data_IF_112402035931
#
_entry.id   IF_112402035931
#
_cell.length_a   1.000
_cell.length_b   1.000
_cell.length_c   1.000
_cell.angle_alpha   90.00
_cell.angle_beta   90.00
_cell.angle_gamma   90.00
#
_symmetry.space_group_name_H-M   'P 1'
#
loop_
_entity.id
_entity.type
_entity.pdbx_description
1 polymer ?
#
# COMPACT_ATOMS: atom_id res chain seq x y z
N UNK A 1 -12.78 15.66 13.98
CA UNK A 1 -12.28 16.05 12.58
C UNK A 1 -11.05 16.37 12.87
N UNK A 2 -9.65 16.78 12.58
CA UNK A 2 -8.05 16.55 12.41
C UNK A 2 -8.39 18.46 12.64
N UNK A 3 -9.28 19.21 11.82
CA UNK A 3 -9.14 20.14 12.49
C UNK A 3 -8.11 21.37 12.17
N UNK A 4 -7.03 20.59 11.00
CA UNK A 4 -5.83 22.00 10.88
C UNK A 4 -4.64 20.90 11.85
N UNK A 5 -4.74 20.35 12.81
CA UNK A 5 -4.00 19.71 13.73
C UNK A 5 -3.53 18.16 12.70
N UNK A 6 -2.22 18.48 12.29
CA UNK A 6 -1.25 17.85 11.86
C UNK A 6 -0.11 16.72 13.03
N UNK A 7 -0.68 17.23 14.13
CA UNK A 7 -0.13 16.13 15.17
C UNK A 7 -0.31 14.22 14.74
N UNK A 8 0.57 13.50 14.45
CA UNK A 8 0.29 12.08 14.68
C UNK A 8 -0.33 11.57 15.87
N UNK A 9 -1.24 10.62 15.09
CA UNK A 9 -2.10 10.17 15.96
C UNK A 9 -1.84 8.04 16.29
N UNK A 10 -2.37 7.96 17.24
CA UNK A 10 -2.19 6.32 17.61
C UNK A 10 -3.51 5.52 17.28
N UNK A 11 -4.00 6.33 16.73
CA UNK A 11 -5.70 5.74 16.18
C UNK A 11 -5.90 5.73 15.04
N UNK A 12 -6.99 4.85 14.14
CA UNK A 12 -7.49 4.84 12.95
C UNK A 12 -8.70 5.89 12.56
N UNK A 13 -8.97 6.78 11.70
CA UNK A 13 -10.03 7.31 11.28
C UNK A 13 -10.70 6.47 10.13
N UNK A 14 -12.11 5.37 10.61
CA UNK A 14 -12.58 5.19 9.40
C UNK A 14 -14.03 6.28 9.21
N UNK A 15 -13.78 5.96 7.96
CA UNK A 15 -15.00 6.57 6.83
C UNK A 15 -15.82 5.81 7.13
N UNK A 16 -17.34 6.26 7.74
CA UNK A 16 -18.38 4.92 7.67
C UNK A 16 -19.13 5.43 6.73
N UNK A 17 -19.28 7.05 6.04
CA UNK A 17 -20.06 7.40 5.13
C UNK A 17 -19.55 8.89 4.84
N UNK A 18 -20.47 9.56 3.96
CA UNK A 18 -20.33 10.81 3.73
C UNK A 18 -20.05 11.88 5.23
N UNK A 19 -21.08 11.38 6.10
CA UNK A 19 -21.26 12.49 7.61
C UNK A 19 -21.03 11.59 8.16
N UNK A 20 -20.22 10.10 8.23
CA UNK A 20 -19.93 9.35 9.92
C UNK A 20 -18.96 9.10 9.93
N UNK A 21 -18.01 9.42 10.71
CA UNK A 21 -16.64 8.35 11.04
C UNK A 21 -16.60 8.14 12.61
N UNK A 22 -15.51 7.06 12.67
CA UNK A 22 -15.40 6.03 13.72
C UNK A 22 -13.77 6.34 13.98
N UNK A 23 -13.19 5.71 15.36
CA UNK A 23 -12.41 5.14 15.27
C UNK A 23 -12.27 3.88 16.24
N UNK A 24 -13.55 3.17 15.92
CA UNK A 24 -13.35 1.87 16.91
C UNK A 24 -13.76 0.68 15.61
N UNK A 25 -13.90 1.02 14.06
CA UNK A 25 -13.89 0.40 13.15
C UNK A 25 -15.21 0.78 12.41
N UNK A 26 -15.55 -0.25 11.38
CA UNK A 26 -16.40 -0.16 10.02
C UNK A 26 -17.69 -0.60 10.95
N UNK A 27 -18.41 -0.30 11.49
CA UNK A 27 -19.85 -0.70 12.36
C UNK A 27 -20.95 -1.28 11.45
N UNK A 28 -21.06 -0.78 10.03
CA UNK A 28 -22.22 -1.29 9.43
C UNK A 28 -21.30 -2.16 8.46
N UNK A 29 -20.05 -2.88 8.41
CA UNK A 29 -19.66 -4.24 7.83
C UNK A 29 -19.52 -5.45 8.24
N UNK A 30 -20.14 -6.01 8.70
CA UNK A 30 -20.42 -7.41 8.99
C UNK A 30 -19.39 -8.64 9.58
N UNK A 31 -18.11 -8.41 8.16
CA UNK A 31 -17.12 -9.12 8.24
C UNK A 31 -15.89 -8.00 8.44
N UNK A 32 -16.18 -7.20 9.44
CA UNK A 32 -15.22 -6.24 9.57
C UNK A 32 -13.84 -7.12 10.11
N UNK A 33 -12.65 -7.04 9.98
CA UNK A 33 -11.17 -7.57 10.80
C UNK A 33 -10.60 -6.57 11.33
N UNK A 34 -10.83 -6.84 12.68
CA UNK A 34 -10.03 -5.62 13.38
C UNK A 34 -8.91 -5.75 13.84
N UNK A 35 -8.18 -7.39 13.33
CA UNK A 35 -6.88 -7.47 13.35
C UNK A 35 -6.24 -7.12 12.33
N UNK A 36 -6.72 -7.02 11.36
CA UNK A 36 -6.11 -6.08 9.96
C UNK A 36 -6.21 -4.99 10.05
N UNK A 37 -7.08 -4.42 10.37
CA UNK A 37 -7.94 -2.83 10.35
C UNK A 37 -7.41 -2.29 11.41
N UNK A 38 -6.05 -2.70 12.08
CA UNK A 38 -6.39 -1.71 13.58
C UNK A 38 -4.73 -0.66 13.46
N UNK A 39 -4.31 0.16 13.98
CA UNK A 39 -3.54 1.09 14.24
C UNK A 39 -2.14 0.17 14.25
N UNK A 40 -1.71 -0.53 14.97
CA UNK A 40 -0.60 -1.23 15.58
C UNK A 40 -0.21 -1.64 14.22
N UNK A 41 -0.94 -2.70 13.59
CA UNK A 41 -0.41 -3.57 11.99
C UNK A 41 -0.82 -3.01 11.44
N UNK A 42 -1.49 -1.69 10.81
CA UNK A 42 -1.19 -0.66 9.43
C UNK A 42 -0.36 0.49 9.90
N UNK A 43 0.44 0.64 10.89
CA UNK A 43 1.26 1.64 11.33
C UNK A 43 2.54 0.62 11.09
N UNK A 44 2.76 -0.52 11.91
CA UNK A 44 3.85 -1.57 11.55
C UNK A 44 3.87 -1.57 9.78
N UNK A 45 2.96 -1.89 8.91
CA UNK A 45 3.05 -2.17 7.57
C UNK A 45 3.46 -0.71 6.94
N UNK A 46 3.16 0.62 7.51
CA UNK A 46 3.54 1.70 6.71
C UNK A 46 5.16 1.61 6.96
N UNK A 47 5.51 1.03 8.46
CA UNK A 47 7.13 1.12 8.46
C UNK A 47 7.68 0.17 7.70
N UNK A 48 7.03 -0.97 7.17
CA UNK A 48 7.89 -2.10 6.51
C UNK A 48 7.51 -1.30 5.24
N UNK A 49 7.29 -0.52 4.72
CA UNK A 49 6.95 0.45 3.42
C UNK A 49 7.94 1.14 3.31
N UNK A 50 8.25 2.09 4.18
CA UNK A 50 9.07 3.36 4.29
C UNK A 50 10.71 2.42 4.00
N UNK A 51 10.90 1.35 5.01
CA UNK A 51 12.18 0.68 5.27
C UNK A 51 12.52 -0.10 4.27
N UNK A 52 11.30 -0.42 3.70
CA UNK A 52 11.63 -1.36 2.52
C UNK A 52 11.83 -0.54 1.48
N UNK A 53 11.24 0.21 1.07
CA UNK A 53 11.48 0.86 -0.35
C UNK A 53 12.41 1.87 0.00
N UNK A 54 12.81 2.86 0.80
CA UNK A 54 13.80 4.02 0.79
C UNK A 54 15.09 4.12 0.35
N UNK A 55 16.07 2.99 -0.36
CA UNK A 55 16.78 2.37 -1.51
C UNK A 55 16.77 3.58 -2.80
N UNK A 56 14.85 3.09 -3.29
CA UNK A 56 14.31 3.15 -4.69
C UNK A 56 13.68 4.96 -4.45
N UNK A 57 13.10 5.05 -3.57
CA UNK A 57 12.00 6.39 -3.19
C UNK A 57 12.60 7.15 -1.91
N UNK A 58 13.34 7.97 -1.63
CA UNK A 58 14.12 8.43 -1.06
C UNK A 58 12.92 9.20 -0.35
N UNK A 59 12.17 9.88 -1.06
CA UNK A 59 11.49 11.00 -0.52
C UNK A 59 10.30 10.77 0.87
N UNK A 60 9.59 8.95 0.92
CA UNK A 60 9.30 8.71 2.20
C UNK A 60 9.81 8.93 3.32
N UNK A 61 11.44 8.95 3.23
CA UNK A 61 11.72 8.49 4.94
C UNK A 61 11.49 10.02 5.36
N UNK A 62 11.70 10.99 4.69
CA UNK A 62 11.74 12.19 4.81
C UNK A 62 9.35 12.81 5.18
N UNK A 63 9.27 11.97 4.78
CA UNK A 63 7.71 11.73 5.39
C UNK A 63 7.62 11.35 6.85
N UNK A 64 6.65 11.48 7.62
CA UNK A 64 5.58 11.05 9.05
C UNK A 64 4.49 10.62 8.98
N UNK A 65 4.07 9.92 9.54
CA UNK A 65 2.80 9.63 9.51
C UNK A 65 1.65 9.94 10.38
N UNK A 66 0.73 10.84 9.98
CA UNK A 66 -0.16 11.68 10.88
C UNK A 66 -1.47 10.68 11.42
N UNK A 67 -1.96 9.85 10.63
CA UNK A 67 -3.04 9.32 10.90
C UNK A 67 -3.37 8.55 9.27
N UNK A 68 -3.78 7.16 9.59
CA UNK A 68 -4.09 6.27 8.53
C UNK A 68 -6.18 6.10 8.61
N UNK A 69 -6.29 6.47 7.75
CA UNK A 69 -8.01 6.50 6.95
C UNK A 69 -8.12 5.04 6.39
N UNK A 70 -9.21 4.84 6.84
CA UNK A 70 -9.82 3.72 6.14
C UNK A 70 -11.68 4.05 5.43
N UNK A 71 -11.49 3.77 4.39
CA UNK A 71 -12.80 4.24 3.45
C UNK A 71 -13.62 2.62 3.91
N UNK A 72 -14.54 2.66 4.58
CA UNK A 72 -15.36 1.34 4.65
C UNK A 72 -15.97 1.01 4.11
N UNK A 73 -16.27 1.66 2.74
CA UNK A 73 -17.03 2.03 1.39
C UNK A 73 -15.97 0.75 0.36
N UNK A 74 -15.21 0.78 0.84
CA UNK A 74 -13.86 -0.41 -0.12
C UNK A 74 -14.59 -1.60 0.05
N UNK A 75 -14.58 -2.20 -1.36
CA UNK A 75 -15.82 -3.28 -1.78
C UNK A 75 -15.05 -4.59 -1.33
N UNK A 76 -14.12 -4.78 -0.87
CA UNK A 76 -13.04 -5.74 -0.49
C UNK A 76 -13.57 -6.09 1.01
N UNK A 77 -12.59 -4.75 1.65
CA UNK A 77 -13.26 -4.39 3.38
C UNK A 77 -15.07 -4.90 3.54
N UNK A 78 -16.23 -4.42 1.99
CA UNK A 78 -17.32 -4.70 2.49
C UNK A 78 -17.78 -6.52 2.30
N UNK A 79 -16.76 -7.23 1.65
CA UNK A 79 -17.28 -8.54 1.82
C UNK A 79 -16.37 -9.30 2.68
N UNK A 80 -15.14 -8.83 3.68
CA UNK A 80 -14.51 -9.11 4.49
C UNK A 80 -13.39 -9.89 3.55
N UNK A 81 -12.50 -9.82 2.50
CA UNK A 81 -11.60 -10.31 1.90
C UNK A 81 -10.31 -10.05 2.72
N UNK A 82 -10.02 -10.99 3.41
CA UNK A 82 -8.48 -10.61 4.01
C UNK A 82 -6.98 -10.94 2.95
N UNK A 83 -7.40 -11.01 1.43
CA UNK A 83 -6.21 -10.92 0.50
C UNK A 83 -6.08 -9.40 0.19
N UNK A 84 -6.78 -8.55 0.08
CA UNK A 84 -7.22 -7.25 0.17
C UNK A 84 -6.88 -6.06 0.96
N UNK A 85 -5.88 -5.39 1.13
CA UNK A 85 -6.07 -4.10 2.27
C UNK A 85 -6.00 -2.83 1.02
N UNK A 86 -6.70 -1.91 1.81
CA UNK A 86 -6.86 -0.49 1.08
C UNK A 86 -6.78 0.54 2.18
N UNK A 87 -5.80 1.74 1.84
CA UNK A 87 -5.43 2.47 3.08
C UNK A 87 -5.15 3.93 2.39
N UNK A 88 -5.30 5.01 3.39
CA UNK A 88 -5.01 6.02 2.79
C UNK A 88 -4.14 6.62 4.00
N UNK A 89 -2.79 6.74 4.44
CA UNK A 89 -1.92 7.12 5.21
C UNK A 89 -2.04 9.17 4.71
N UNK A 90 -2.69 10.04 5.48
CA UNK A 90 -2.46 11.06 5.66
C UNK A 90 -0.49 11.28 6.36
N UNK A 91 0.03 11.62 5.55
CA UNK A 91 1.74 12.27 5.81
C UNK A 91 1.91 13.34 5.63
N UNK A 92 2.95 13.78 6.76
CA UNK A 92 3.18 15.22 6.69
C UNK A 92 5.10 14.96 6.48
N UNK A 93 5.61 16.25 5.58
CA UNK A 93 7.25 16.20 5.47
C UNK A 93 7.61 16.58 7.63
N UNK A 94 8.38 15.90 7.46
CA UNK A 94 9.54 16.20 8.75
C UNK A 94 10.07 17.39 9.18
N UNK A 95 10.48 18.41 7.67
CA UNK A 95 11.14 19.28 7.62
C UNK A 95 9.90 20.62 7.87
N UNK A 96 8.85 20.25 7.42
CA UNK A 96 7.79 21.06 6.91
C UNK A 96 6.30 20.89 7.39
N UNK A 97 5.60 21.37 8.90
CA UNK A 97 4.71 20.28 9.48
C UNK A 97 3.33 20.83 8.42
N UNK A 98 3.55 21.92 7.84
CA UNK A 98 2.03 22.08 6.78
C UNK A 98 2.28 21.55 5.76
N UNK A 99 3.41 20.89 5.21
CA UNK A 99 3.11 20.17 3.74
C UNK A 99 2.82 18.61 3.99
N UNK A 100 1.68 18.60 3.39
CA UNK A 100 0.69 17.53 4.02
C UNK A 100 0.72 16.50 2.57
N UNK A 101 0.75 15.38 2.19
CA UNK A 101 0.59 14.37 1.47
C UNK A 101 -0.12 13.24 2.03
N UNK A 102 -1.03 12.82 0.97
CA UNK A 102 -1.83 11.64 0.98
C UNK A 102 -1.35 10.37 0.58
N UNK A 103 -0.82 9.52 1.12
CA UNK A 103 0.19 8.19 0.07
C UNK A 103 -1.53 7.24 0.70
N UNK A 104 -2.05 6.79 -1.02
CA UNK A 104 -2.75 5.78 -0.69
C UNK A 104 -2.42 4.78 -1.35
N UNK A 105 -1.86 3.51 -0.19
CA UNK A 105 -1.89 2.24 -0.21
C UNK A 105 -2.28 1.12 -0.48
N UNK A 106 -2.57 -0.09 -1.80
CA UNK A 106 -2.93 -0.58 -2.09
C UNK A 106 -2.35 -1.61 -2.08
N UNK A 107 -2.39 -2.98 -0.95
CA UNK A 107 -2.21 -4.14 -0.91
C UNK A 107 -2.80 -5.19 -1.42
N UNK A 108 -2.17 -6.38 -2.19
CA UNK A 108 -2.85 -7.38 -2.52
C UNK A 108 -2.10 -8.52 -2.26
N UNK A 109 -3.01 -10.28 -1.14
CA UNK A 109 -2.46 -11.02 -1.38
C UNK A 109 -2.35 -12.40 -2.86
N UNK A 110 -1.40 -12.15 -3.35
CA UNK A 110 -1.28 -12.97 -4.81
C UNK A 110 -0.52 -14.12 -4.73
N UNK A 111 -0.74 -14.77 -5.97
CA UNK A 111 0.49 -15.65 -6.43
C UNK A 111 1.42 -15.19 -7.12
N UNK A 112 2.31 -15.21 -7.17
CA UNK A 112 3.52 -14.57 -8.23
C UNK A 112 4.16 -16.30 -9.13
N UNK A 113 4.61 -15.87 -10.30
CA UNK A 113 5.67 -16.14 -10.88
C UNK A 113 6.85 -15.85 -11.97
N UNK A 114 8.11 -16.12 -11.24
CA UNK A 114 9.34 -16.43 -12.16
C UNK A 114 9.79 -17.45 -12.81
N UNK A 115 9.46 -16.94 -13.94
CA UNK A 115 9.72 -18.12 -15.41
C UNK A 115 11.08 -18.12 -15.29
N UNK A 116 11.78 -17.02 -15.55
CA UNK A 116 13.32 -17.30 -15.91
C UNK A 116 14.12 -18.24 -14.65
N UNK A 117 13.69 -18.30 -13.48
CA UNK A 117 14.29 -19.20 -12.40
C UNK A 117 13.21 -20.08 -12.21
N UNK A 118 12.23 -20.96 -12.30
CA UNK A 118 11.48 -21.71 -12.34
C UNK A 118 10.57 -21.81 -10.94
N UNK A 119 10.33 -20.61 -10.59
CA UNK A 119 10.31 -19.90 -9.05
C UNK A 119 8.63 -19.42 -9.01
N UNK A 120 7.79 -20.43 -8.18
CA UNK A 120 6.32 -19.67 -7.87
C UNK A 120 6.37 -19.65 -5.93
N UNK A 121 4.97 -19.04 -5.89
CA UNK A 121 4.78 -18.74 -4.70
C UNK A 121 3.63 -17.97 -4.64
N UNK A 122 3.11 -17.53 -2.93
CA UNK A 122 2.29 -16.58 -2.52
C UNK A 122 3.40 -15.33 -2.33
N UNK A 123 2.57 -13.87 -2.82
CA UNK A 123 3.49 -12.74 -2.80
C UNK A 123 2.26 -11.61 -1.98
N UNK A 124 2.86 -10.35 -1.15
CA UNK A 124 1.42 -9.74 -1.17
C UNK A 124 2.27 -8.55 -2.37
N UNK A 125 1.72 -8.08 -2.83
CA UNK A 125 1.81 -7.17 -4.41
C UNK A 125 1.24 -5.60 -3.68
N UNK A 126 1.96 -4.74 -3.79
CA UNK A 126 1.22 -3.67 -3.49
C UNK A 126 1.81 -2.05 -3.92
N UNK A 127 0.74 -1.54 -4.43
CA UNK A 127 1.04 -0.25 -5.25
C UNK A 127 1.04 1.02 -4.57
N UNK A 128 1.34 1.54 -4.50
CA UNK A 128 1.60 3.21 -3.46
C UNK A 128 1.34 4.29 -4.41
N UNK A 129 0.60 5.58 -4.35
CA UNK A 129 0.32 6.08 -4.75
C UNK A 129 0.76 7.49 -3.95
N UNK A 130 1.59 8.55 -3.76
CA UNK A 130 1.79 9.74 -3.25
C UNK A 130 0.91 10.86 -4.16
N UNK A 131 0.02 11.56 -3.13
CA UNK A 131 -0.57 12.91 -3.68
C UNK A 131 -0.11 14.22 -2.88
N UNK A 132 0.43 14.75 -3.20
CA UNK A 132 0.42 16.51 -3.11
C UNK A 132 -0.60 17.34 -3.20
N UNK A 133 -1.31 17.15 -4.48
CA UNK A 133 -2.53 17.98 -4.59
C UNK A 133 -3.04 17.40 -5.20
N UNK A 134 -4.52 17.06 -4.67
CA UNK A 134 -5.61 16.57 -5.17
C UNK A 134 -6.25 17.00 -6.90
N UNK A 135 -6.16 18.10 -7.27
CA UNK A 135 -6.32 18.33 -9.09
C UNK A 135 -4.88 17.33 -9.44
N UNK A 136 -4.22 17.16 -8.71
CA UNK A 136 -3.01 16.77 -9.69
C UNK A 136 -3.53 15.76 -10.63
N UNK A 137 -3.37 15.54 -12.24
CA UNK A 137 -4.04 14.70 -12.87
C UNK A 137 -3.07 13.46 -13.57
N UNK A 138 -1.33 14.17 -12.55
CA UNK A 138 -0.19 13.42 -13.15
C UNK A 138 0.11 12.97 -11.82
N UNK A 139 -0.34 11.67 -11.37
CA UNK A 139 0.08 10.91 -9.67
C UNK A 139 1.35 10.19 -9.91
N UNK A 140 2.26 9.94 -9.33
CA UNK A 140 3.13 9.40 -9.51
C UNK A 140 3.09 7.94 -8.90
N UNK A 141 2.59 7.06 -9.08
CA UNK A 141 2.91 5.35 -8.64
C UNK A 141 3.80 4.43 -8.56
N UNK A 142 4.12 3.73 -7.38
CA UNK A 142 4.97 3.16 -6.60
C UNK A 142 4.41 1.79 -7.15
N UNK A 143 5.49 0.86 -7.32
CA UNK A 143 4.91 -0.76 -7.29
C UNK A 143 5.83 -1.31 -6.47
N UNK A 144 5.41 -2.13 -5.54
CA UNK A 144 6.21 -3.07 -4.44
C UNK A 144 6.22 -4.67 -4.44
N UNK A 145 6.63 -5.77 -4.12
CA UNK A 145 6.62 -6.93 -3.95
C UNK A 145 7.06 -7.18 -2.52
N UNK A 146 6.23 -8.00 -1.72
CA UNK A 146 7.03 -8.59 -1.07
C UNK A 146 6.67 -10.64 -0.70
N UNK A 147 7.88 -10.69 -1.53
CA UNK A 147 7.37 -12.33 -1.72
C UNK A 147 7.38 -13.59 -0.68
N UNK A 148 6.86 -14.67 -0.68
CA UNK A 148 6.98 -15.65 0.29
C UNK A 148 6.01 -15.14 1.24
N UNK A 149 5.09 -14.14 1.72
CA UNK A 149 4.66 -13.62 2.58
C UNK A 149 3.06 -15.08 2.28
N UNK A 150 2.39 -15.29 3.36
CA UNK A 150 2.68 -15.15 5.20
C UNK A 150 3.69 -15.53 5.47
N UNK A 151 4.33 -16.71 4.85
CA UNK A 151 5.40 -17.53 5.88
C UNK A 151 6.23 -17.06 5.98
N UNK A 152 6.74 -15.40 6.38
CA UNK A 152 7.64 -14.53 6.39
C UNK A 152 7.13 -13.85 7.46
N UNK A 153 6.75 -13.52 8.70
CA UNK A 153 6.55 -12.47 9.51
C UNK A 153 7.13 -11.28 9.26
N UNK A 154 7.75 -11.05 8.53
CA UNK A 154 8.18 -9.35 8.07
C UNK A 154 7.82 -9.38 6.51
N UNK A 155 7.14 -7.98 6.42
CA UNK A 155 6.79 -7.55 5.10
C UNK A 155 8.29 -7.48 4.16
N UNK A 156 9.51 -8.07 4.01
CA UNK A 156 10.23 -7.64 2.80
C UNK A 156 9.91 -7.01 1.88
N UNK A 157 9.53 -5.51 1.83
CA UNK A 157 9.15 -5.39 0.29
C UNK A 157 10.65 -4.41 -0.87
N UNK A 158 10.24 -5.30 -1.79
CA UNK A 158 11.43 -5.08 -2.89
C UNK A 158 10.58 -4.17 -3.83
N UNK A 159 11.14 -3.16 -4.41
CA UNK A 159 10.70 -1.99 -5.45
C UNK A 159 10.54 -2.70 -6.82
N UNK A 160 9.80 -2.44 -7.86
CA UNK A 160 9.32 -3.03 -9.08
C UNK A 160 8.64 -2.03 -9.69
N UNK A 161 9.24 -2.10 -11.59
CA UNK A 161 8.53 -1.15 -12.65
C UNK A 161 7.34 -1.85 -13.28
N UNK A 162 6.71 -1.47 -13.43
CA UNK A 162 5.44 -2.15 -14.82
C UNK A 162 5.90 -2.01 -15.84
N UNK A 163 6.41 -3.27 -16.54
CA UNK A 163 6.25 -3.57 -17.85
C UNK A 163 5.42 -3.59 -18.55
N UNK A 164 4.13 -3.92 -18.77
CA UNK A 164 2.89 -4.24 -18.68
C UNK A 164 2.35 -5.62 -18.95
N UNK A 165 1.32 -5.82 -19.48
CA UNK A 165 0.51 -7.13 -19.95
C UNK A 165 1.29 -8.20 -20.76
N UNK A 166 1.24 -9.21 -19.96
CA UNK A 166 1.87 -10.31 -20.85
C UNK A 166 0.53 -11.07 -21.90
N UNK A 167 1.30 -11.82 -22.76
CA UNK A 167 -0.04 -12.29 -23.98
C UNK A 167 -0.92 -13.38 -23.18
N UNK A 168 -0.49 -13.49 -21.73
CA UNK A 168 -1.58 -14.12 -21.00
C UNK A 168 -1.91 -13.99 -19.80
N UNK A 169 -2.32 -12.78 -19.88
CA UNK A 169 -3.28 -11.86 -19.12
C UNK A 169 -2.54 -11.38 -17.39
N UNK A 170 -1.41 -12.24 -17.32
CA UNK A 170 -0.86 -10.91 -16.10
C UNK A 170 0.05 -9.88 -16.14
N UNK A 171 -0.01 -8.82 -15.45
CA UNK A 171 1.27 -8.01 -15.48
C UNK A 171 2.08 -8.32 -14.80
N UNK A 172 3.35 -8.11 -15.94
CA UNK A 172 4.57 -7.76 -15.62
C UNK A 172 5.17 -6.90 -15.06
N UNK A 173 6.14 -7.36 -14.22
CA UNK A 173 6.57 -7.06 -13.45
C UNK A 173 8.51 -7.15 -13.10
N UNK A 174 9.52 -5.86 -13.21
CA UNK A 174 10.84 -5.97 -13.23
C UNK A 174 11.37 -5.81 -11.78
N UNK A 175 11.96 -5.99 -11.31
CA UNK A 175 12.76 -5.90 -10.03
C UNK A 175 13.47 -4.51 -10.11
N UNK A 176 13.83 -3.65 -8.98
CA UNK A 176 14.47 -2.48 -8.98
C UNK A 176 15.39 -3.22 -8.12
N UNK A 177 16.97 -3.26 -7.73
CA UNK A 177 17.71 -4.15 -6.97
C UNK A 177 18.18 -2.88 -6.03
N UNK A 178 18.23 -3.12 -4.89
CA UNK A 178 18.95 -2.44 -3.51
C UNK A 178 20.18 -2.33 -4.22
N UNK A 179 21.01 -3.39 -4.39
CA UNK A 179 22.29 -3.23 -4.77
C UNK A 179 22.60 -4.00 -6.03
N UNK A 180 22.49 -2.46 -7.36
CA UNK A 180 22.81 -2.96 -9.01
C UNK A 180 24.09 -4.11 -9.49
N UNK A 181 24.99 -3.28 -8.52
CA UNK A 181 26.14 -4.48 -8.32
C UNK A 181 26.62 -5.95 -8.24
N UNK A 182 25.32 -6.33 -7.53
CA UNK A 182 25.44 -7.77 -6.63
C UNK A 182 24.31 -8.17 -6.52
N UNK A 183 23.21 -7.84 -6.81
CA UNK A 183 21.77 -8.33 -7.18
C UNK A 183 21.20 -8.19 -8.67
N UNK A 184 20.71 -9.05 -9.45
CA UNK A 184 20.27 -9.65 -10.03
C UNK A 184 18.61 -8.67 -10.45
N UNK A 185 18.26 -8.79 -11.50
CA UNK A 185 16.86 -8.02 -11.91
C UNK A 185 15.97 -9.44 -12.42
N UNK A 186 15.25 -9.17 -11.68
CA UNK A 186 14.15 -10.14 -11.75
C UNK A 186 12.69 -9.51 -12.15
N UNK A 187 12.10 -10.49 -13.24
CA UNK A 187 10.67 -10.46 -13.82
C UNK A 187 10.24 -11.14 -13.00
N UNK A 188 9.02 -10.61 -12.59
CA UNK A 188 7.66 -11.12 -12.13
C UNK A 188 6.80 -11.06 -13.12
N UNK A 189 5.78 -12.38 -12.88
CA UNK A 189 4.61 -12.06 -13.55
C UNK A 189 3.20 -12.93 -12.32
N UNK A 190 2.02 -11.88 -12.31
CA UNK A 190 1.29 -11.32 -11.25
C UNK A 190 -0.26 -11.63 -12.04
N UNK A 191 -1.27 -12.19 -11.78
CA UNK A 191 -2.77 -12.27 -12.27
C UNK A 191 -3.26 -10.75 -11.87
N UNK A 192 -3.59 -9.79 -12.51
CA UNK A 192 -4.35 -8.64 -12.95
C UNK A 192 -5.88 -9.30 -11.83
N UNK A 193 -6.24 -8.40 -11.12
CA UNK A 193 -6.66 -8.27 -10.05
C UNK A 193 -6.74 -6.87 -10.50
N UNK A 194 -7.67 -6.25 -11.02
CA UNK A 194 -7.54 -4.51 -11.05
C UNK A 194 -8.05 -3.79 -9.62
N UNK A 195 -6.77 -3.33 -9.49
CA UNK A 195 -6.17 -2.19 -8.49
C UNK A 195 -7.64 -1.34 -9.89
N UNK A 196 -8.51 -1.10 -9.16
CA UNK A 196 -9.19 -0.09 -9.74
C UNK A 196 -9.15 1.43 -8.96
N UNK A 197 -8.26 1.92 -9.90
CA UNK A 197 -8.35 3.77 -9.61
C UNK A 197 -9.79 3.86 -9.36
N UNK A 198 -10.38 4.23 -8.20
CA UNK A 198 -11.43 4.96 -7.88
C UNK A 198 -11.51 6.17 -8.51
N UNK A 199 -11.17 6.66 -9.05
CA UNK A 199 -10.73 8.53 -9.63
C UNK A 199 -11.68 7.71 -10.91
N UNK A 200 -13.08 8.21 -11.03
CA UNK A 200 -13.07 9.02 -11.93
C UNK A 200 -14.07 10.44 -12.09
#
# INVERSE_FOLDING_TARGET
MLGGDTTPRDYILFLESATKTSTDGCSGVPLFDSAIYNYEFLSSGYQGIVSGTKYNVTTFVDLELVIIVVDCSFSQLQSGDPSEVRVYNLVRSRNDSSELYLMTVSLSVQEYEQRDHNKQGPAVLGMLTLVHDMKDTNVTQYYMAALTYPYQRSLDFEMYKVVGPTDESFLALTSIPRNPETEPIRGLGYTVFTFSSGYK
#
